data_IF_973909430400
#
_entry.id   IF_973909430400
#
_cell.length_a   1.000
_cell.length_b   1.000
_cell.length_c   1.000
_cell.angle_alpha   90.00
_cell.angle_beta   90.00
_cell.angle_gamma   90.00
#
_symmetry.space_group_name_H-M   'P 1'
#
loop_
_entity.id
_entity.type
_entity.pdbx_description
1 polymer ?
#
# COMPACT_ATOMS: atom_id res chain seq x y z
N UNK A 1 -17.13 18.13 -24.60
CA UNK A 1 -16.71 19.04 -23.58
C UNK A 1 -16.52 18.70 -21.93
N UNK A 2 -15.17 19.09 -22.18
CA UNK A 2 -14.79 18.69 -20.49
C UNK A 2 -15.83 19.67 -19.24
N UNK A 3 -15.98 18.77 -18.28
CA UNK A 3 -16.64 19.21 -17.43
C UNK A 3 -16.06 19.56 -16.40
N UNK A 4 -16.55 20.88 -15.43
CA UNK A 4 -15.94 21.57 -14.51
C UNK A 4 -15.66 20.45 -13.40
N UNK A 5 -14.57 20.01 -12.21
CA UNK A 5 -14.75 19.35 -11.20
C UNK A 5 -15.38 20.09 -10.37
N UNK A 6 -16.03 18.92 -9.35
CA UNK A 6 -16.77 19.51 -8.38
C UNK A 6 -16.47 18.46 -7.08
N UNK A 7 -16.45 18.98 -5.77
CA UNK A 7 -16.29 17.84 -4.76
C UNK A 7 -17.66 17.22 -4.75
N UNK A 8 -17.63 15.95 -4.57
CA UNK A 8 -18.79 15.55 -4.40
C UNK A 8 -18.97 14.89 -2.70
N UNK A 9 -17.72 14.60 -2.16
CA UNK A 9 -17.72 14.27 -0.85
C UNK A 9 -16.09 14.37 -0.09
N UNK A 10 -16.24 15.13 1.19
CA UNK A 10 -15.34 15.54 2.15
C UNK A 10 -15.72 13.98 3.32
N UNK A 11 -13.93 13.87 3.97
CA UNK A 11 -13.94 13.09 5.17
C UNK A 11 -12.75 13.94 6.05
N UNK A 12 -12.93 13.70 7.35
CA UNK A 12 -14.45 14.15 7.89
C UNK A 12 -15.68 15.05 7.27
N UNK A 13 -16.93 14.40 7.39
CA UNK A 13 -17.50 15.25 7.07
C UNK A 13 -17.92 16.67 7.29
N UNK A 14 -18.70 18.23 6.94
CA UNK A 14 -18.21 19.47 7.03
C UNK A 14 -18.71 19.29 8.96
N UNK A 15 -18.12 20.35 9.33
CA UNK A 15 -18.47 20.32 10.85
C UNK A 15 -18.28 19.56 11.51
N UNK A 16 -17.81 18.22 11.30
CA UNK A 16 -17.80 16.89 12.51
C UNK A 16 -16.99 16.93 13.31
N UNK A 17 -17.82 16.21 14.44
CA UNK A 17 -16.55 16.82 15.60
C UNK A 17 -16.37 15.39 16.66
N UNK A 18 -15.54 15.11 17.14
CA UNK A 18 -15.11 14.10 17.93
C UNK A 18 -14.40 12.66 17.08
N UNK A 19 -14.01 13.96 15.89
CA UNK A 19 -13.23 12.80 14.85
C UNK A 19 -11.48 12.51 15.97
N UNK A 20 -11.50 11.21 15.42
CA UNK A 20 -10.34 10.69 15.52
C UNK A 20 -9.08 11.22 15.61
N UNK A 21 -8.14 10.72 16.45
CA UNK A 21 -6.98 11.60 16.24
C UNK A 21 -5.68 11.75 15.52
N UNK A 22 -6.12 10.26 15.23
CA UNK A 22 -5.30 9.59 14.13
C UNK A 22 -5.90 9.46 12.73
N UNK A 23 -6.92 9.92 11.95
CA UNK A 23 -7.85 10.25 11.03
C UNK A 23 -6.43 10.67 10.03
N UNK A 24 -7.78 10.35 8.93
CA UNK A 24 -6.99 10.47 7.71
C UNK A 24 -8.31 12.20 7.55
N UNK A 25 -7.56 12.99 6.43
CA UNK A 25 -8.85 13.73 5.54
C UNK A 25 -8.24 13.70 3.92
N UNK A 26 -10.00 13.76 3.55
CA UNK A 26 -9.80 13.17 2.44
C UNK A 26 -11.13 14.02 1.50
N UNK A 27 -11.21 13.85 0.02
CA UNK A 27 -11.95 14.48 -0.76
C UNK A 27 -11.66 13.76 -1.91
N UNK A 28 -13.65 13.58 -2.74
CA UNK A 28 -13.65 12.95 -3.70
C UNK A 28 -14.57 13.78 -4.41
N UNK A 29 -14.01 13.71 -6.12
CA UNK A 29 -14.65 14.61 -7.30
C UNK A 29 -15.50 14.15 -7.83
N UNK A 30 -16.17 14.62 -8.68
CA UNK A 30 -17.03 14.22 -9.47
C UNK A 30 -16.39 13.18 -10.80
N UNK A 31 -15.19 13.98 -11.17
CA UNK A 31 -14.27 13.56 -12.52
C UNK A 31 -12.89 12.80 -11.80
N UNK A 32 -12.17 11.77 -12.79
CA UNK A 32 -10.91 11.70 -12.38
C UNK A 32 -10.10 12.80 -12.76
N UNK A 33 -8.96 13.20 -11.40
CA UNK A 33 -7.80 14.17 -11.28
C UNK A 33 -6.86 14.31 -11.73
N UNK A 34 -5.98 14.60 -12.16
CA UNK A 34 -4.47 14.91 -12.23
C UNK A 34 -3.86 14.66 -11.04
N UNK A 35 -2.83 13.37 -11.05
CA UNK A 35 -2.58 13.52 -9.45
C UNK A 35 -1.37 14.18 -8.89
N UNK A 36 -0.58 14.36 -10.18
CA UNK A 36 0.13 15.60 -9.92
C UNK A 36 -0.80 17.17 -9.12
N UNK A 37 -1.55 17.41 -9.80
CA UNK A 37 -2.27 18.59 -9.21
C UNK A 37 -2.44 18.51 -8.06
N UNK A 38 -2.83 17.23 -7.32
CA UNK A 38 -3.24 17.52 -5.93
C UNK A 38 -2.72 16.71 -5.05
N UNK A 39 -1.51 17.76 -4.46
CA UNK A 39 -0.48 17.42 -3.55
C UNK A 39 -0.32 18.84 -2.42
N UNK A 40 0.72 18.84 -1.77
CA UNK A 40 0.57 19.72 -0.46
C UNK A 40 0.52 21.26 -0.82
N UNK A 41 0.59 21.69 -2.03
CA UNK A 41 -0.11 23.37 -2.05
C UNK A 41 -1.56 23.20 -2.55
N UNK A 42 -2.17 22.41 -3.00
CA UNK A 42 -3.51 22.03 -3.81
C UNK A 42 -4.46 21.69 -2.73
N UNK A 43 -3.93 20.67 -1.84
CA UNK A 43 -4.74 20.45 -0.59
C UNK A 43 -4.22 20.50 0.60
N UNK A 44 -4.76 21.26 1.45
CA UNK A 44 -3.51 21.51 2.70
C UNK A 44 -4.42 21.32 3.73
N UNK A 45 -4.32 21.48 5.30
CA UNK A 45 -5.18 21.17 6.48
C UNK A 45 -4.20 22.32 7.13
N UNK A 46 -5.02 22.82 8.06
CA UNK A 46 -4.70 23.76 8.70
C UNK A 46 -5.63 24.13 10.32
N UNK A 47 -4.72 24.60 11.06
CA UNK A 47 -5.51 24.75 12.70
C UNK A 47 -5.48 26.41 13.01
N UNK A 48 -5.96 26.56 13.88
CA UNK A 48 -5.95 28.69 14.89
C UNK A 48 -6.32 29.59 14.31
N UNK A 49 -6.23 30.63 14.84
CA UNK A 49 -6.05 31.90 14.27
C UNK A 49 -4.94 32.66 14.89
N UNK A 50 -4.00 33.08 14.07
CA UNK A 50 -3.79 32.77 12.85
C UNK A 50 -3.73 31.58 12.24
N UNK A 51 -3.90 31.28 10.89
CA UNK A 51 -3.96 30.30 10.86
C UNK A 51 -2.40 29.18 10.12
N UNK A 52 -2.24 28.12 11.39
CA UNK A 52 -0.99 26.85 11.00
C UNK A 52 -1.18 25.98 10.19
N UNK A 53 -0.41 25.87 9.04
CA UNK A 53 -0.09 24.50 8.39
C UNK A 53 -0.05 23.09 9.52
N UNK A 54 -1.16 22.61 8.93
CA UNK A 54 -0.80 21.00 9.73
C UNK A 54 0.35 20.07 9.03
N UNK A 55 1.61 19.44 9.30
CA UNK A 55 2.41 18.98 8.42
C UNK A 55 1.91 17.33 7.86
N UNK A 56 1.76 16.95 7.06
CA UNK A 56 1.65 15.84 6.15
C UNK A 56 1.39 15.12 4.96
N UNK A 57 1.07 14.51 4.40
CA UNK A 57 1.06 14.17 2.71
C UNK A 57 -0.21 13.37 2.15
N UNK A 58 -0.07 14.48 1.07
CA UNK A 58 -1.47 13.86 0.02
C UNK A 58 -1.11 12.96 -0.79
N UNK A 59 -1.78 12.41 -0.36
CA UNK A 59 -1.76 10.89 -1.40
C UNK A 59 -3.17 11.13 -2.47
N UNK A 60 -2.46 11.24 -3.95
CA UNK A 60 -3.60 11.55 -4.55
C UNK A 60 -3.94 9.61 -5.13
N UNK A 61 -5.33 10.10 -5.90
CA UNK A 61 -5.94 8.65 -6.37
C UNK A 61 -6.96 8.90 -7.48
N UNK A 62 -7.37 8.33 -8.34
CA UNK A 62 -8.17 8.42 -9.26
C UNK A 62 -9.07 10.01 -9.21
N UNK A 63 -9.93 9.91 -8.33
CA UNK A 63 -10.89 10.84 -8.41
C UNK A 63 -11.14 11.68 -7.13
N UNK A 64 -9.91 11.57 -6.33
CA UNK A 64 -9.74 12.20 -4.95
C UNK A 64 -8.20 12.50 -4.56
N UNK A 65 -8.11 12.29 -3.01
CA UNK A 65 -7.01 12.92 -2.36
C UNK A 65 -7.09 12.56 -1.19
N UNK A 66 -6.21 11.87 -0.31
CA UNK A 66 -6.00 11.79 0.79
C UNK A 66 -4.95 12.23 1.73
N UNK A 67 -5.16 13.09 2.68
CA UNK A 67 -4.18 13.96 3.41
C UNK A 67 -3.59 12.98 4.49
N UNK A 68 -2.66 12.22 4.97
CA UNK A 68 -2.51 11.76 6.18
C UNK A 68 -1.74 12.52 7.00
N UNK A 69 -2.09 13.09 8.46
CA UNK A 69 -1.06 13.97 9.23
C UNK A 69 -0.02 13.33 9.38
N UNK A 70 1.52 14.28 9.57
CA UNK A 70 2.54 13.56 9.73
C UNK A 70 2.31 12.87 11.46
N UNK A 71 1.73 13.21 12.32
CA UNK A 71 1.68 13.04 13.65
C UNK A 71 0.26 12.87 14.27
N UNK A 72 -0.04 12.52 15.21
CA UNK A 72 -1.34 12.60 15.75
C UNK A 72 -1.86 13.71 16.01
N UNK A 73 -3.04 14.02 15.25
CA UNK A 73 -3.70 15.31 15.38
C UNK A 73 -3.87 16.01 16.70
N UNK A 74 -3.67 17.05 17.64
CA UNK A 74 -4.34 17.58 18.63
C UNK A 74 -5.61 17.24 19.39
N UNK A 75 -5.75 16.87 20.75
CA UNK A 75 -7.52 16.88 20.81
C UNK A 75 -7.51 18.35 20.78
N UNK A 76 -9.42 18.30 20.93
CA UNK A 76 -10.31 19.31 20.77
C UNK A 76 -9.80 20.59 19.84
N UNK A 77 -9.66 20.03 18.85
CA UNK A 77 -9.26 20.93 18.07
C UNK A 77 -9.85 21.33 16.64
N UNK A 78 -10.03 22.58 16.29
CA UNK A 78 -10.43 22.50 14.72
C UNK A 78 -9.72 22.77 14.00
N UNK A 79 -9.87 21.87 12.39
CA UNK A 79 -9.07 22.77 11.52
C UNK A 79 -10.05 22.86 10.33
N UNK A 80 -9.18 23.34 9.20
CA UNK A 80 -9.71 23.66 8.32
C UNK A 80 -8.70 22.69 7.32
N UNK A 81 -9.87 22.31 6.21
CA UNK A 81 -8.95 21.65 5.24
C UNK A 81 -9.17 22.14 3.89
N UNK A 82 -8.65 22.38 2.86
CA UNK A 82 -9.00 23.37 1.90
C UNK A 82 -8.31 22.66 0.70
N UNK A 83 -9.03 22.69 -0.55
CA UNK A 83 -8.80 22.22 -1.61
C UNK A 83 -9.01 23.64 -2.78
N UNK A 84 -7.70 23.70 -3.34
CA UNK A 84 -7.68 25.26 -3.70
C UNK A 84 -8.25 24.91 -5.60
N UNK A 85 -8.02 25.94 -6.21
CA UNK A 85 -8.43 26.14 -8.00
C UNK A 85 -6.97 25.20 -8.71
N UNK A 86 -6.02 25.19 -7.92
CA UNK A 86 -4.96 24.50 -8.34
C UNK A 86 -5.42 22.51 -8.52
N UNK A 87 -6.16 22.26 -7.93
CA UNK A 87 -6.95 20.85 -8.64
C UNK A 87 -7.05 20.70 -9.80
N UNK A 88 -6.81 20.04 -10.26
CA UNK A 88 -6.96 20.00 -11.96
C UNK A 88 -7.53 18.99 -12.24
N UNK A 89 -8.94 18.38 -13.20
CA UNK A 89 -9.11 17.27 -14.08
C UNK A 89 -7.78 16.50 -14.50
N UNK A 90 -8.30 15.38 -15.01
CA UNK A 90 -7.39 14.48 -16.40
C UNK A 90 -7.31 15.24 -17.49
N UNK A 91 -8.92 16.09 -17.68
CA UNK A 91 -8.96 17.52 -19.16
C UNK A 91 -7.85 18.16 -18.71
N UNK A 92 -6.96 18.65 -17.84
CA UNK A 92 -6.62 20.16 -17.46
C UNK A 92 -7.66 20.98 -16.93
N UNK A 93 -8.93 21.09 -16.24
CA UNK A 93 -9.81 21.70 -16.19
C UNK A 93 -9.61 21.99 -14.25
N UNK A 94 -9.32 23.06 -14.04
CA UNK A 94 -9.42 23.80 -12.66
C UNK A 94 -10.85 23.57 -11.71
N UNK A 95 -10.96 23.50 -10.44
CA UNK A 95 -12.11 23.61 -9.90
C UNK A 95 -12.35 25.31 -10.31
N UNK A 96 -13.47 25.35 -10.32
CA UNK A 96 -14.66 26.70 -10.41
C UNK A 96 -13.80 27.63 -8.69
N UNK A 97 -13.89 26.98 -7.70
CA UNK A 97 -13.93 27.79 -6.56
C UNK A 97 -12.88 26.57 -5.77
N UNK A 98 -12.23 27.14 -4.76
CA UNK A 98 -11.35 27.10 -4.03
C UNK A 98 -12.55 26.37 -2.64
N UNK A 99 -12.57 24.78 -2.31
CA UNK A 99 -13.48 24.16 -1.64
C UNK A 99 -12.91 24.06 -0.26
N UNK A 100 -13.49 24.58 1.22
CA UNK A 100 -12.98 24.57 2.37
C UNK A 100 -13.74 23.80 3.28
N UNK A 101 -13.52 23.33 3.90
CA UNK A 101 -14.57 22.39 5.31
C UNK A 101 -13.26 22.65 6.54
N UNK A 102 -14.52 22.75 7.57
CA UNK A 102 -14.13 22.40 9.03
C UNK A 102 -14.68 21.01 9.59
N UNK A 103 -13.38 20.33 10.63
CA UNK A 103 -13.52 19.68 11.32
C UNK A 103 -12.99 19.57 13.11
N UNK A 104 -13.57 19.06 13.80
CA UNK A 104 -12.81 19.09 15.37
C UNK A 104 -12.63 17.77 15.70
N UNK A 105 -11.40 17.79 16.05
CA UNK A 105 -10.94 16.49 16.62
C UNK A 105 -11.39 15.80 18.33
N UNK A 106 -11.84 15.04 18.39
CA UNK A 106 -11.96 14.69 19.75
C UNK A 106 -10.86 14.06 21.01
N UNK A 107 -11.01 13.26 22.10
CA UNK A 107 -9.68 13.14 22.46
C UNK A 107 -9.58 11.45 22.27
N UNK A 108 -10.10 10.60 21.36
CA UNK A 108 -9.85 9.24 21.19
C UNK A 108 -8.78 9.04 19.97
N UNK A 109 -8.19 7.86 19.60
CA UNK A 109 -7.40 7.28 18.56
C UNK A 109 -8.47 6.15 18.43
N UNK A 110 -8.62 6.32 17.05
CA UNK A 110 -9.49 5.06 16.59
C UNK A 110 -8.77 4.02 15.89
N UNK A 111 -9.43 2.71 15.23
CA UNK A 111 -8.34 2.23 15.10
C UNK A 111 -7.81 2.46 13.60
N UNK A 112 -6.61 1.80 13.76
CA UNK A 112 -5.73 1.67 12.64
C UNK A 112 -6.19 1.50 11.25
N UNK A 113 -6.44 2.55 10.33
CA UNK A 113 -7.40 1.81 8.79
C UNK A 113 -6.32 1.16 7.81
N UNK A 114 -6.83 0.71 7.09
CA UNK A 114 -6.14 0.08 6.44
C UNK A 114 -5.58 0.38 5.38
N UNK A 115 -4.30 0.02 4.12
CA UNK A 115 -3.81 0.37 3.35
C UNK A 115 -4.73 0.16 1.94
N UNK A 116 -5.35 1.28 1.15
CA UNK A 116 -6.33 0.97 -0.04
C UNK A 116 -5.44 0.45 -1.33
N UNK A 117 -5.37 -0.98 -1.87
CA UNK A 117 -4.49 -1.82 -2.48
C UNK A 117 -5.34 -1.54 -4.39
N UNK A 118 -6.61 -0.53 -4.47
CA UNK A 118 -6.82 -0.14 -5.72
C UNK A 118 -7.07 -1.77 -5.97
N UNK A 119 -6.93 -1.80 -7.66
CA UNK A 119 -6.42 -2.64 -8.74
C UNK A 119 -5.70 -3.24 -8.08
N UNK A 120 -4.28 -2.99 -7.51
CA UNK A 120 -3.33 -3.94 -7.74
C UNK A 120 -3.70 -5.42 -6.51
N UNK A 121 -4.64 -4.84 -5.67
CA UNK A 121 -5.21 -5.96 -4.96
C UNK A 121 -5.89 -7.18 -5.93
N UNK A 122 -5.90 -7.31 -6.75
CA UNK A 122 -6.81 -8.59 -7.83
C UNK A 122 -5.10 -9.76 -7.98
N UNK A 123 -3.91 -8.71 -7.80
CA UNK A 123 -2.73 -9.53 -8.01
C UNK A 123 -1.90 -10.10 -6.58
N UNK A 124 -1.36 -11.38 -6.78
CA UNK A 124 -0.47 -12.15 -5.88
C UNK A 124 0.58 -11.38 -5.51
N UNK A 125 1.29 -11.35 -7.04
CA UNK A 125 2.40 -10.58 -7.36
C UNK A 125 2.57 -9.80 -8.38
N UNK A 126 3.00 -8.31 -8.01
CA UNK A 126 2.86 -7.79 -8.99
C UNK A 126 4.54 -6.61 -8.91
N UNK A 127 5.04 -6.60 -10.06
CA UNK A 127 6.16 -6.06 -10.01
C UNK A 127 6.30 -4.91 -11.55
N UNK A 128 7.45 -4.32 -11.24
CA UNK A 128 7.70 -3.20 -12.82
C UNK A 128 8.33 -3.76 -13.47
N UNK A 129 10.05 -4.48 -13.22
CA UNK A 129 10.79 -5.16 -13.63
C UNK A 129 11.08 -6.59 -14.09
N UNK A 130 10.30 -7.46 -13.16
CA UNK A 130 10.19 -8.59 -13.80
C UNK A 130 9.91 -9.63 -12.29
N UNK A 131 9.72 -10.65 -12.75
CA UNK A 131 9.26 -11.99 -11.44
C UNK A 131 10.16 -13.15 -11.98
N UNK A 132 11.12 -13.87 -11.19
CA UNK A 132 12.02 -14.65 -11.29
C UNK A 132 11.77 -15.58 -10.67
N UNK A 133 11.15 -16.93 -11.34
CA UNK A 133 11.31 -18.12 -10.42
C UNK A 133 12.40 -19.03 -10.75
N UNK A 134 13.43 -19.13 -9.32
CA UNK A 134 13.93 -21.00 -9.48
C UNK A 134 12.84 -22.11 -9.18
N UNK A 135 12.53 -22.59 -10.56
CA UNK A 135 11.13 -23.99 -10.21
C UNK A 135 11.48 -24.98 -9.11
N UNK A 136 10.61 -25.64 -8.67
CA UNK A 136 9.24 -25.30 -8.50
C UNK A 136 8.40 -24.92 -7.13
N UNK A 137 7.89 -23.66 -7.67
CA UNK A 137 6.83 -23.24 -6.93
C UNK A 137 5.63 -23.22 -7.03
N UNK A 138 5.07 -22.93 -5.87
CA UNK A 138 3.22 -22.51 -5.90
C UNK A 138 2.74 -21.34 -5.54
N UNK A 139 2.04 -21.04 -6.44
CA UNK A 139 1.39 -18.91 -6.49
C UNK A 139 0.18 -19.28 -6.52
N UNK A 140 -0.77 -19.07 -5.84
CA UNK A 140 -2.69 -18.84 -5.81
C UNK A 140 -2.92 -17.73 -5.81
N UNK A 141 -3.22 -17.05 -7.26
CA UNK A 141 -3.37 -15.60 -7.31
C UNK A 141 -2.72 -15.44 -8.49
N UNK A 142 -3.23 -14.12 -9.22
CA UNK A 142 -2.98 -13.57 -10.55
C UNK A 142 -1.48 -12.82 -10.48
N UNK A 143 -0.74 -13.23 -11.21
CA UNK A 143 1.00 -12.56 -10.97
C UNK A 143 0.96 -11.53 -12.37
N UNK A 144 1.53 -10.48 -12.08
CA UNK A 144 1.19 -9.47 -13.28
C UNK A 144 2.97 -8.80 -13.02
N UNK A 145 3.50 -8.18 -14.62
CA UNK A 145 4.38 -7.41 -14.68
C UNK A 145 4.12 -6.33 -15.52
N UNK A 146 4.42 -5.20 -15.50
CA UNK A 146 4.51 -3.87 -16.16
C UNK A 146 5.49 -2.30 -15.54
N UNK A 147 6.06 -1.79 -16.45
CA UNK A 147 5.64 -1.93 -17.92
C UNK A 147 6.24 -2.67 -18.48
N UNK A 148 7.57 -3.22 -18.28
CA UNK A 148 8.06 -4.66 -18.56
C UNK A 148 7.33 -6.08 -19.44
N UNK A 149 7.96 -6.26 -20.60
CA UNK A 149 7.21 -7.04 -21.38
C UNK A 149 7.61 -8.67 -20.62
N UNK A 150 6.59 -9.46 -20.96
CA UNK A 150 6.60 -10.98 -20.84
C UNK A 150 7.61 -11.80 -20.46
N UNK A 151 8.73 -11.62 -21.45
CA UNK A 151 9.84 -12.13 -21.67
C UNK A 151 10.70 -11.51 -19.94
N UNK A 152 10.32 -10.80 -18.99
CA UNK A 152 10.58 -10.74 -17.69
C UNK A 152 10.08 -11.57 -16.53
N UNK A 153 9.35 -12.70 -17.11
CA UNK A 153 8.41 -13.37 -15.85
C UNK A 153 9.42 -14.96 -16.78
N UNK A 154 10.18 -15.29 -15.77
CA UNK A 154 11.28 -16.04 -15.76
C UNK A 154 11.22 -17.44 -15.23
N UNK A 155 11.30 -18.95 -15.45
CA UNK A 155 11.26 -19.55 -14.69
C UNK A 155 9.55 -20.33 -14.39
N UNK A 156 8.85 -19.71 -15.61
CA UNK A 156 7.09 -20.27 -15.31
C UNK A 156 6.88 -21.25 -16.18
N UNK A 157 7.31 -21.42 -17.52
CA UNK A 157 7.00 -22.17 -18.39
C UNK A 157 5.58 -21.47 -18.97
N UNK A 158 5.43 -20.63 -19.30
CA UNK A 158 4.10 -19.79 -19.85
C UNK A 158 3.70 -20.06 -21.01
N UNK A 159 2.59 -20.54 -21.14
CA UNK A 159 1.65 -20.67 -22.31
C UNK A 159 0.74 -19.98 -22.09
N UNK A 160 0.54 -19.06 -23.52
CA UNK A 160 -0.22 -17.86 -23.85
C UNK A 160 -1.32 -18.60 -24.11
N UNK A 161 -2.67 -17.61 -23.42
CA UNK A 161 -3.91 -18.38 -24.07
C UNK A 161 -4.16 -17.64 -25.45
N UNK A 162 -5.12 -18.18 -25.75
CA UNK A 162 -5.53 -17.80 -27.30
C UNK A 162 -5.82 -16.74 -28.03
N UNK A 163 -6.55 -15.73 -27.26
CA UNK A 163 -6.78 -14.48 -26.80
C UNK A 163 -5.48 -13.14 -26.78
N UNK A 164 -4.24 -14.01 -26.36
CA UNK A 164 -2.93 -13.49 -25.93
C UNK A 164 -3.52 -12.10 -24.42
N UNK A 165 -4.77 -11.94 -24.12
CA UNK A 165 -4.72 -11.07 -23.40
C UNK A 165 -3.64 -11.57 -21.74
N UNK A 166 -3.91 -12.98 -21.70
CA UNK A 166 -3.05 -13.70 -20.15
C UNK A 166 -1.78 -14.64 -20.99
N UNK A 167 -1.25 -15.40 -19.59
CA UNK A 167 -0.44 -16.54 -19.90
C UNK A 167 -1.32 -17.79 -18.90
N UNK A 168 -0.86 -19.00 -18.36
CA UNK A 168 -1.20 -19.70 -17.32
C UNK A 168 0.09 -20.47 -17.34
N UNK A 169 0.17 -21.01 -16.18
CA UNK A 169 1.59 -22.11 -15.64
C UNK A 169 1.04 -22.80 -15.17
N UNK A 170 1.49 -23.58 -14.68
CA UNK A 170 1.01 -25.08 -13.96
C UNK A 170 1.73 -24.81 -12.34
N UNK A 171 2.74 -23.87 -12.44
CA UNK A 171 2.99 -23.14 -10.74
C UNK A 171 1.97 -22.14 -10.44
N UNK A 172 1.20 -21.70 -11.50
CA UNK A 172 0.28 -20.64 -10.78
C UNK A 172 -1.06 -20.94 -10.56
N UNK A 173 -1.79 -21.22 -9.49
CA UNK A 173 -3.54 -21.26 -9.69
C UNK A 173 -3.84 -19.92 -9.82
N UNK A 174 -4.34 -19.04 -10.98
CA UNK A 174 -4.20 -18.18 -11.56
C UNK A 174 -4.09 -17.64 -13.07
N UNK A 175 -3.78 -16.06 -13.04
CA UNK A 175 -3.90 -15.99 -14.40
C UNK A 175 -2.32 -15.00 -14.49
N UNK A 176 -1.11 -15.00 -15.19
CA UNK A 176 -0.13 -14.04 -15.43
C UNK A 176 -0.46 -13.10 -16.73
N UNK A 177 -0.17 -12.13 -16.27
CA UNK A 177 -0.11 -11.15 -17.47
C UNK A 177 0.95 -10.39 -17.55
N UNK A 178 1.14 -9.27 -18.87
CA UNK A 178 2.12 -9.03 -19.00
C UNK A 178 1.67 -7.46 -19.75
N UNK A 179 2.74 -6.60 -19.70
CA UNK A 179 2.48 -4.98 -20.43
C UNK A 179 2.44 -5.21 -22.12
N UNK A 180 2.98 -6.11 -22.64
CA UNK A 180 2.72 -6.27 -24.04
C UNK A 180 1.76 -7.46 -24.36
N UNK A 181 0.76 -7.75 -23.44
CA UNK A 181 -0.37 -8.68 -23.88
C UNK A 181 -1.54 -8.06 -24.38
N UNK A 182 -2.60 -9.02 -25.26
CA UNK A 182 -3.41 -7.47 -25.68
C UNK A 182 -4.31 -6.85 -24.73
N UNK A 183 -4.83 -6.09 -25.51
CA UNK A 183 -6.06 -4.99 -24.85
C UNK A 183 -6.69 -6.02 -23.84
N UNK A 184 -7.49 -5.83 -23.21
CA UNK A 184 -7.77 -4.61 -22.23
C UNK A 184 -6.57 -4.51 -21.27
N UNK A 185 -5.54 -5.78 -21.11
CA UNK A 185 -4.64 -6.03 -20.05
C UNK A 185 -3.20 -4.97 -19.89
N UNK A 186 -2.90 -4.22 -21.02
CA UNK A 186 -1.71 -3.26 -20.46
C UNK A 186 -2.24 -2.15 -19.97
N UNK A 187 -3.46 -1.39 -20.16
CA UNK A 187 -3.78 -0.56 -19.34
C UNK A 187 -4.54 -1.09 -17.52
N UNK A 188 -5.24 -2.45 -17.56
CA UNK A 188 -5.20 -2.81 -16.17
C UNK A 188 -3.90 -2.64 -15.54
N UNK A 189 -2.92 -3.10 -16.10
CA UNK A 189 -1.47 -3.14 -15.82
C UNK A 189 -0.59 -1.98 -14.85
N UNK A 190 -1.19 -0.69 -15.67
CA UNK A 190 -0.72 0.47 -15.86
C UNK A 190 -1.45 0.93 -14.38
N UNK A 191 -2.90 0.95 -14.80
CA UNK A 191 -3.64 1.28 -13.55
C UNK A 191 -3.16 0.09 -12.22
N UNK A 192 -2.97 -0.49 -12.17
CA UNK A 192 -2.86 -1.69 -10.80
C UNK A 192 -1.45 -1.32 -10.18
N UNK A 193 -0.35 -1.29 -11.00
CA UNK A 193 1.10 -0.39 -10.51
C UNK A 193 0.89 0.84 -10.46
N UNK A 194 0.08 1.46 -10.89
CA UNK A 194 -0.13 3.38 -10.10
C UNK A 194 -1.05 2.76 -8.51
N UNK A 195 -1.86 2.08 -8.79
CA UNK A 195 -1.88 1.90 -7.45
C UNK A 195 -1.28 0.96 -6.10
N UNK A 196 -0.73 0.38 -6.65
CA UNK A 196 0.20 -0.19 -6.16
C UNK A 196 0.95 1.16 -5.39
N UNK A 197 1.90 1.59 -6.27
CA UNK A 197 2.63 3.02 -5.53
C UNK A 197 1.98 3.88 -4.61
N UNK A 198 1.05 4.04 -5.29
CA UNK A 198 -0.21 4.90 -4.52
C UNK A 198 -0.24 3.86 -2.64
N UNK A 199 -0.59 2.79 -2.96
CA UNK A 199 -0.56 1.51 -1.68
C UNK A 199 0.65 1.89 -0.94
N UNK A 200 1.89 2.26 -1.54
CA UNK A 200 2.94 2.13 -1.25
C UNK A 200 3.83 3.90 -0.47
N UNK A 201 2.56 4.87 -0.89
CA UNK A 201 2.99 6.22 -0.68
C UNK A 201 1.91 6.53 0.22
N UNK A 202 0.98 5.65 0.59
CA UNK A 202 -0.30 5.48 1.68
C UNK A 202 0.61 4.92 2.84
N UNK A 203 1.38 3.99 2.59
CA UNK A 203 1.50 3.01 3.76
C UNK A 203 2.84 3.90 4.56
N UNK A 204 3.63 4.59 4.11
CA UNK A 204 4.51 5.05 3.87
C UNK A 204 4.18 6.70 4.98
N UNK A 205 3.35 7.50 4.37
CA UNK A 205 2.71 8.51 5.15
C UNK A 205 1.92 8.60 6.22
N UNK A 206 1.75 7.16 6.73
CA UNK A 206 1.08 7.15 8.15
C UNK A 206 1.71 7.56 9.26
N UNK A 207 1.03 8.39 10.39
CA UNK A 207 2.42 8.86 11.57
C UNK A 207 2.33 7.40 12.21
N UNK A 208 3.08 7.37 12.98
CA UNK A 208 3.62 6.04 13.43
C UNK A 208 3.17 6.28 15.16
N UNK A 209 2.83 4.85 15.90
CA UNK A 209 2.59 4.69 17.25
C UNK A 209 4.05 4.30 18.54
N UNK A 210 4.72 3.64 17.40
CA UNK A 210 5.78 3.04 17.88
C UNK A 210 6.94 3.54 16.45
N UNK A 211 8.00 4.07 17.66
CA UNK A 211 9.19 4.35 16.77
C UNK A 211 10.66 3.24 16.87
N UNK A 212 11.42 2.86 16.20
CA UNK A 212 12.67 1.77 16.47
C UNK A 212 12.74 0.76 17.32
N UNK A 213 11.46 0.38 17.17
CA UNK A 213 11.12 -0.76 18.07
C UNK A 213 12.23 -1.92 18.23
N UNK A 214 12.84 -2.02 18.95
CA UNK A 214 14.28 -2.97 19.28
C UNK A 214 15.14 -3.16 18.42
N UNK A 215 15.83 -1.21 18.32
CA UNK A 215 16.64 -0.94 17.50
C UNK A 215 17.28 -0.92 16.31
N UNK A 216 16.03 -1.57 15.03
CA UNK A 216 15.82 -2.36 13.95
C UNK A 216 16.30 -3.32 14.15
N UNK A 217 16.03 -4.61 15.02
CA UNK A 217 15.82 -6.38 15.16
C UNK A 217 14.79 -6.74 15.72
N UNK A 218 14.69 -7.29 15.54
CA UNK A 218 12.69 -7.86 16.59
C UNK A 218 12.63 -9.45 16.60
N UNK A 219 12.64 -10.12 17.18
CA UNK A 219 12.60 -11.82 17.31
C UNK A 219 11.66 -11.62 18.75
N UNK A 220 11.11 -12.91 18.67
CA UNK A 220 10.55 -13.67 20.13
C UNK A 220 9.68 -12.28 20.77
N UNK A 221 8.83 -11.84 20.11
CA UNK A 221 7.99 -10.65 20.30
C UNK A 221 6.01 -10.77 20.16
N UNK A 222 5.52 -10.91 20.36
CA UNK A 222 4.01 -10.18 20.13
C UNK A 222 3.64 -8.76 20.09
N UNK A 223 3.30 -8.22 18.70
CA UNK A 223 3.04 -7.02 17.94
C UNK A 223 1.36 -6.94 18.17
N UNK A 224 1.02 -6.00 18.86
CA UNK A 224 -0.45 -5.31 18.86
C UNK A 224 -0.58 -4.71 17.88
N UNK A 225 -1.69 -4.26 17.31
CA UNK A 225 -2.00 -3.46 16.40
C UNK A 225 -1.77 -2.24 16.00
N UNK A 226 -1.07 -1.82 15.00
CA UNK A 226 -0.70 -0.14 15.14
C UNK A 226 0.25 0.12 14.01
N UNK A 227 0.45 1.61 13.67
CA UNK A 227 1.46 1.59 12.93
C UNK A 227 3.53 2.35 13.53
N UNK A 228 4.60 1.12 13.30
CA UNK A 228 5.40 1.15 13.34
C UNK A 228 6.74 1.35 12.57
N UNK A 229 7.57 2.20 12.87
CA UNK A 229 8.12 2.84 12.07
C UNK A 229 9.98 2.71 12.47
N UNK A 230 10.90 2.38 11.53
CA UNK A 230 12.15 2.30 11.84
C UNK A 230 13.07 3.09 10.91
N UNK A 231 13.51 3.93 11.33
CA UNK A 231 14.52 5.33 10.50
C UNK A 231 15.76 4.33 9.88
N UNK A 232 15.91 2.90 10.27
CA UNK A 232 17.17 2.08 9.45
C UNK A 232 16.29 0.84 8.59
N UNK A 233 16.90 -0.40 8.81
CA UNK A 233 16.69 -1.63 8.18
C UNK A 233 15.94 -2.39 9.37
N UNK A 234 15.36 -3.42 9.01
CA UNK A 234 14.65 -4.43 10.30
C UNK A 234 15.09 -5.72 9.90
N UNK A 235 15.98 -6.31 10.78
CA UNK A 235 16.09 -7.51 11.29
C UNK A 235 15.35 -8.27 11.59
N UNK A 236 14.47 -9.59 11.22
CA UNK A 236 13.54 -10.76 12.08
C UNK A 236 14.48 -12.17 12.03
N UNK A 237 15.28 -12.05 13.34
CA UNK A 237 16.12 -13.31 13.29
C UNK A 237 15.65 -14.55 14.13
N UNK A 238 14.40 -14.29 14.81
CA UNK A 238 13.29 -15.17 15.07
C UNK A 238 11.73 -14.85 15.46
N UNK A 239 10.95 -15.71 15.22
CA UNK A 239 10.00 -15.56 15.13
C UNK A 239 9.28 -14.90 15.62
N UNK A 240 8.20 -14.14 15.21
CA UNK A 240 6.75 -12.94 15.86
C UNK A 240 5.56 -13.04 15.80
N UNK A 241 4.61 -12.75 16.89
CA UNK A 241 3.69 -12.65 16.59
C UNK A 241 2.94 -11.72 16.39
N UNK A 242 1.74 -11.60 15.37
CA UNK A 242 1.18 -10.59 15.01
C UNK A 242 -0.46 -10.70 15.80
N UNK A 243 -1.29 -9.83 16.77
CA UNK A 243 -1.80 -10.62 17.79
C UNK A 243 -3.17 -9.47 18.08
N UNK A 244 -3.82 -9.69 17.40
CA UNK A 244 -5.47 -8.56 17.44
C UNK A 244 -6.33 -9.69 16.77
N UNK A 245 -7.60 -8.62 16.44
CA UNK A 245 -8.89 -8.84 16.00
C UNK A 245 -8.79 -8.89 14.21
N UNK A 246 -9.65 -9.44 13.83
CA UNK A 246 -9.39 -9.69 12.04
C UNK A 246 -10.02 -8.11 11.52
N UNK A 247 -10.37 -7.49 12.42
CA UNK A 247 -10.24 -5.98 11.70
C UNK A 247 -9.16 -5.06 12.49
N UNK A 248 -8.46 -5.39 12.88
CA UNK A 248 -7.08 -4.61 13.43
C UNK A 248 -6.26 -4.64 12.37
N UNK A 249 -5.18 -3.72 12.04
CA UNK A 249 -4.34 -3.29 10.89
C UNK A 249 -2.93 -3.06 11.72
N UNK A 250 -2.00 -3.75 11.13
CA UNK A 250 -0.71 -3.39 11.12
C UNK A 250 -0.07 -2.67 10.12
N UNK A 251 0.94 -1.62 10.00
CA UNK A 251 1.43 -1.11 9.13
C UNK A 251 3.46 -0.89 9.43
N UNK A 252 3.80 -1.69 9.07
CA UNK A 252 5.59 -1.30 9.21
C UNK A 252 5.96 -0.96 8.39
N UNK A 253 6.62 0.46 8.24
CA UNK A 253 7.32 1.55 7.65
C UNK A 253 9.00 0.78 8.00
N UNK A 254 9.62 0.61 7.20
CA UNK A 254 10.86 0.54 7.37
C UNK A 254 11.69 1.24 5.93
N UNK A 255 12.71 2.36 6.46
CA UNK A 255 13.52 2.83 5.67
C UNK A 255 14.64 2.73 4.80
N UNK A 256 14.99 1.09 5.54
CA UNK A 256 16.29 0.52 5.24
C UNK A 256 15.79 -0.82 4.18
N UNK A 257 16.46 -1.74 4.35
CA UNK A 257 15.69 -3.25 4.18
C UNK A 257 15.38 -3.69 5.24
N UNK A 258 14.25 -5.32 4.69
CA UNK A 258 13.84 -6.22 5.68
C UNK A 258 14.16 -7.54 5.28
N UNK A 259 15.03 -7.86 6.48
CA UNK A 259 15.53 -9.39 6.81
C UNK A 259 14.78 -10.22 7.33
N UNK A 260 14.01 -11.55 6.76
CA UNK A 260 13.52 -12.69 8.02
C UNK A 260 15.04 -13.59 7.81
N UNK A 261 15.09 -14.13 9.06
CA UNK A 261 16.22 -15.26 8.91
C UNK A 261 15.30 -16.57 8.55
N UNK A 262 15.80 -17.70 8.27
CA UNK A 262 16.08 -18.85 7.84
C UNK A 262 15.48 -19.13 8.67
N UNK A 263 13.97 -20.14 8.57
CA UNK A 263 13.25 -20.74 9.14
C UNK A 263 12.22 -19.87 10.18
N UNK A 264 12.48 -18.57 10.20
CA UNK A 264 11.04 -17.60 11.36
C UNK A 264 10.11 -17.75 10.25
N UNK A 265 8.92 -17.83 10.93
CA UNK A 265 7.69 -17.60 10.97
C UNK A 265 7.35 -16.36 12.03
N UNK A 266 6.66 -16.04 10.88
CA UNK A 266 5.49 -14.55 11.62
C UNK A 266 4.10 -15.79 11.74
N UNK A 267 3.97 -15.04 12.79
CA UNK A 267 2.48 -15.97 13.19
C UNK A 267 0.91 -15.01 13.41
N UNK A 268 0.09 -15.37 13.01
CA UNK A 268 -0.79 -14.53 12.82
C UNK A 268 -1.90 -14.90 14.30
N UNK A 269 -2.19 -14.22 15.50
CA UNK A 269 -3.06 -14.57 16.32
C UNK A 269 -4.26 -13.78 16.70
N UNK A 270 -5.13 -14.08 17.29
CA UNK A 270 -6.73 -13.31 18.34
C UNK A 270 -7.51 -13.22 16.67
N UNK A 271 -7.03 -14.04 15.88
CA UNK A 271 -8.22 -13.75 14.65
C UNK A 271 -7.33 -12.53 13.67
N UNK A 272 -6.29 -12.43 13.90
CA UNK A 272 -5.43 -11.41 12.86
C UNK A 272 -5.44 -11.68 11.23
N UNK A 273 -5.85 -11.10 10.45
CA UNK A 273 -5.59 -11.41 8.69
C UNK A 273 -4.08 -10.67 7.92
N UNK A 274 -3.58 -12.20 7.64
CA UNK A 274 -2.52 -11.64 6.51
C UNK A 274 -3.05 -10.42 5.72
N UNK A 275 -4.54 -10.06 5.29
CA UNK A 275 -5.08 -8.97 4.18
C UNK A 275 -4.86 -7.75 5.12
N UNK A 276 -4.73 -7.57 6.14
CA UNK A 276 -4.76 -6.45 6.94
C UNK A 276 -3.30 -6.11 7.66
N UNK A 277 -1.84 -7.03 7.23
CA UNK A 277 -0.85 -6.25 7.33
C UNK A 277 0.15 -5.92 6.52
N UNK A 278 0.44 -5.06 6.42
CA UNK A 278 1.63 -3.84 4.94
C UNK A 278 2.43 -3.88 5.97
N UNK A 279 3.64 -4.11 5.15
CA UNK A 279 4.65 -4.23 5.00
C UNK A 279 5.53 -3.34 4.01
N UNK A 280 5.72 -2.10 4.31
CA UNK A 280 6.23 -0.85 3.18
C UNK A 280 7.89 -1.37 3.66
N UNK A 281 8.19 -0.98 2.89
CA UNK A 281 10.11 -1.32 2.43
C UNK A 281 10.54 -0.65 1.58
N UNK A 282 11.78 0.62 1.69
CA UNK A 282 12.13 1.45 0.79
C UNK A 282 13.11 0.75 0.09
N UNK A 283 13.86 -0.20 1.10
CA UNK A 283 14.98 -0.42 0.37
C UNK A 283 14.17 -2.54 -0.22
N UNK A 284 15.64 -3.30 -0.05
CA UNK A 284 14.62 -4.52 -0.22
C UNK A 284 14.22 -5.71 0.71
N UNK A 285 13.40 -6.61 0.21
CA UNK A 285 13.04 -7.40 1.14
C UNK A 285 13.43 -8.54 0.86
N UNK A 286 14.12 -9.76 1.79
CA UNK A 286 14.95 -11.03 1.86
C UNK A 286 13.82 -11.83 3.03
N UNK A 287 13.77 -13.04 2.58
CA UNK A 287 13.12 -13.82 3.41
C UNK A 287 13.66 -15.02 3.08
N UNK A 288 14.89 -15.43 4.33
CA UNK A 288 15.63 -16.86 4.25
C UNK A 288 14.94 -18.30 4.11
N UNK A 289 15.70 -18.88 3.81
CA UNK A 289 15.41 -20.35 3.48
C UNK A 289 14.31 -20.95 4.46
N UNK A 290 13.41 -21.56 3.90
CA UNK A 290 12.09 -21.76 4.71
C UNK A 290 11.42 -20.66 5.59
N UNK A 291 11.44 -19.75 5.48
CA UNK A 291 10.98 -18.54 6.33
C UNK A 291 9.28 -18.38 5.55
N UNK A 292 8.50 -18.25 6.97
CA UNK A 292 7.32 -17.73 7.02
C UNK A 292 6.82 -16.35 6.94
N UNK A 293 5.96 -15.75 6.19
CA UNK A 293 5.36 -14.41 5.79
C UNK A 293 3.93 -14.08 6.21
N UNK A 294 3.78 -13.12 6.56
CA UNK A 294 1.96 -12.93 6.70
C UNK A 294 2.05 -11.41 6.49
N UNK A 295 1.16 -11.17 5.08
CA UNK A 295 0.61 -9.66 4.81
C UNK A 295 0.83 -9.59 3.88
N UNK A 296 1.01 -8.17 2.99
CA UNK A 296 1.06 -7.41 2.02
C UNK A 296 2.60 -6.92 1.96
N UNK A 297 3.61 -7.33 1.08
CA UNK A 297 4.80 -6.82 1.03
C UNK A 297 4.82 -5.19 -0.29
N UNK A 298 4.92 -3.83 0.18
CA UNK A 298 4.63 -3.43 -0.73
C UNK A 298 6.66 -2.61 -0.51
N UNK A 299 7.37 -2.99 -1.43
CA UNK A 299 8.65 -3.09 -1.35
C UNK A 299 9.19 -1.69 -2.65
N UNK A 300 9.90 -0.87 -2.68
CA UNK A 300 10.30 0.23 -3.28
C UNK A 300 11.51 -0.42 -4.26
N UNK A 301 12.11 -1.52 -3.66
CA UNK A 301 13.41 -1.94 -4.53
C UNK A 301 12.72 -3.50 -4.87
N UNK A 302 13.84 -4.58 -4.96
CA UNK A 302 13.19 -5.85 -4.63
C UNK A 302 12.73 -6.99 -3.75
N UNK A 303 11.95 -7.93 -4.11
CA UNK A 303 11.53 -8.87 -2.90
C UNK A 303 12.27 -10.30 -3.40
N UNK A 304 12.64 -10.54 -2.46
CA UNK A 304 13.53 -11.93 -2.65
C UNK A 304 12.50 -13.76 -1.04
N UNK A 305 12.19 -14.50 -1.85
CA UNK A 305 11.82 -15.41 -0.87
C UNK A 305 12.77 -16.40 -1.44
N UNK A 306 13.59 -16.91 -0.40
CA UNK A 306 14.60 -17.92 -0.63
C UNK A 306 13.85 -19.44 -0.66
N UNK A 307 14.96 -20.64 -1.02
CA UNK A 307 14.60 -21.75 -0.88
C UNK A 307 13.28 -22.46 -0.49
N UNK A 308 12.02 -22.58 -0.50
CA UNK A 308 11.01 -23.12 0.21
C UNK A 308 10.43 -21.95 1.36
N UNK A 309 10.66 -20.77 1.32
CA UNK A 309 9.80 -19.41 1.54
C UNK A 309 8.45 -19.83 1.04
N UNK A 310 7.82 -19.42 2.46
CA UNK A 310 5.95 -19.08 2.02
C UNK A 310 5.52 -17.79 2.62
N UNK A 311 4.39 -17.39 2.04
CA UNK A 311 3.91 -15.99 2.57
C UNK A 311 2.01 -16.31 2.10
N UNK A 312 1.65 -16.33 3.19
CA UNK A 312 -0.26 -15.89 2.93
C UNK A 312 -0.22 -14.39 2.71
N UNK A 313 -0.39 -13.76 1.75
CA UNK A 313 -0.09 -12.34 1.50
C UNK A 313 0.09 -11.90 -0.07
N UNK A 314 0.76 -10.66 -0.43
CA UNK A 314 1.15 -10.05 -1.54
C UNK A 314 2.57 -9.83 -1.84
N UNK A 315 3.11 -9.81 -3.00
CA UNK A 315 4.54 -9.53 -3.53
C UNK A 315 4.14 -8.25 -4.42
N UNK A 316 4.48 -7.03 -3.81
CA UNK A 316 4.35 -5.87 -4.41
C UNK A 316 5.77 -4.94 -4.86
N UNK A 317 6.30 -5.64 -5.51
CA UNK A 317 7.40 -4.60 -5.85
C UNK A 317 7.78 -3.57 -6.86
N UNK A 318 8.60 -2.22 -6.73
CA UNK A 318 8.69 -1.93 -7.45
C UNK A 318 10.11 -1.93 -8.55
N UNK A 319 10.54 -2.87 -8.69
CA UNK A 319 11.78 -3.46 -9.09
C UNK A 319 10.78 -4.59 -9.52
N UNK A 320 11.55 -6.56 -8.96
CA UNK A 320 11.76 -7.52 -9.70
C UNK A 320 11.18 -8.23 -8.38
N UNK A 321 10.37 -9.30 -8.23
CA UNK A 321 10.02 -10.37 -7.41
C UNK A 321 11.13 -11.35 -8.01
N UNK A 322 12.20 -12.43 -6.71
CA UNK A 322 12.80 -13.18 -6.98
C UNK A 322 12.13 -14.70 -6.00
N UNK A 323 11.82 -15.72 -6.63
CA UNK A 323 10.93 -16.59 -5.93
C UNK A 323 11.71 -17.56 -5.88
N UNK A 324 12.05 -18.74 -4.89
CA UNK A 324 12.79 -20.10 -4.82
C UNK A 324 12.27 -21.18 -4.29
N UNK A 325 11.30 -22.22 -5.73
CA UNK A 325 10.66 -23.40 -4.63
C UNK A 325 9.76 -22.48 -3.51
N UNK A 326 9.18 -21.33 -3.86
CA UNK A 326 8.80 -20.74 -2.25
C UNK A 326 6.67 -21.17 -3.19
N UNK A 327 6.48 -20.75 -1.91
CA UNK A 327 4.96 -20.55 -1.63
C UNK A 327 4.19 -19.36 -1.56
N UNK A 328 3.35 -19.19 -2.53
CA UNK A 328 2.57 -17.57 -2.38
C UNK A 328 1.41 -17.78 -2.81
N UNK A 329 0.43 -17.34 -1.30
CA UNK A 329 -1.12 -17.52 -1.66
C UNK A 329 -1.85 -16.16 -1.08
N UNK A 330 -2.76 -15.80 -2.06
CA UNK A 330 -2.96 -14.89 -1.82
C UNK A 330 -4.11 -14.90 -0.87
N UNK A 331 -4.34 -14.02 0.29
CA UNK A 331 -5.00 -13.72 1.52
C UNK A 331 -6.39 -13.89 1.18
N UNK A 332 -7.47 -14.59 1.98
CA UNK A 332 -8.74 -14.39 2.07
C UNK A 332 -9.53 -13.34 1.91
N UNK A 333 -10.59 -13.55 1.25
CA UNK A 333 -11.22 -11.79 1.24
C UNK A 333 -11.29 -11.08 2.44
#
# INVERSE_FOLDING_TARGET
MATVPTVTGTTPSPSATNVARNGNVSVTFSEPMTASTLNGTTFTVTTGTPAVAVSGTVVPSASGATFWPSAQLPADTTFTATVTTGAKSAANVPLAMAHSWTFMTGTTIGPTLGVNLGTAGGFVILSKSGIMNVPTSAVTGDIGVSPIAATAIVGFDLTADATNVFSTSLQVTGRVYAANYAAPTPSNLTTAVSNMQTAYTDAAARAPDVTNLGAGQIGTITLNPGVYKWGTGLLIPTDITLSGSATDVWIFQIAGDLTISNGVNITLAGNALAKNVYWQVAGQVSAGTTAHLEGIVLSMTSITLDTGASINGRLYAQTAVVIRGATVVQPAP
#
